data_IF_324957449161
#
_entry.id   IF_324957449161
#
_cell.length_a   1.000
_cell.length_b   1.000
_cell.length_c   1.000
_cell.angle_alpha   90.00
_cell.angle_beta   90.00
_cell.angle_gamma   90.00
#
_symmetry.space_group_name_H-M   'P 1'
#
loop_
_entity.id
_entity.type
_entity.pdbx_description
1 polymer ?
#
# COMPACT_ATOMS: atom_id res chain seq x y z
N UNK A 1 -5.07 11.09 -21.98
CA UNK A 1 -5.18 11.92 -21.17
C UNK A 1 -4.39 11.19 -20.00
N UNK A 2 -4.21 9.78 -19.69
CA UNK A 2 -2.94 9.59 -18.33
C UNK A 2 -1.96 9.78 -18.79
N UNK A 3 -1.22 9.47 -19.78
CA UNK A 3 0.15 10.22 -20.24
C UNK A 3 0.18 11.14 -19.99
N UNK A 4 -0.65 12.36 -20.35
CA UNK A 4 -0.27 13.54 -19.93
C UNK A 4 -0.19 14.56 -18.47
N UNK A 5 -1.13 13.35 -17.91
CA UNK A 5 -1.36 13.46 -16.35
C UNK A 5 -0.19 13.28 -15.52
N UNK A 6 0.41 11.76 -15.95
CA UNK A 6 1.74 11.12 -15.77
C UNK A 6 2.79 12.43 -15.96
N UNK A 7 3.67 13.08 -17.37
CA UNK A 7 4.08 13.98 -17.64
C UNK A 7 4.34 15.06 -17.09
N UNK A 8 2.73 16.03 -16.77
CA UNK A 8 2.70 17.03 -15.89
C UNK A 8 3.15 16.89 -14.52
N UNK A 9 2.91 16.25 -13.89
CA UNK A 9 3.14 15.56 -12.88
C UNK A 9 4.68 15.60 -11.89
N UNK A 10 5.05 14.65 -13.42
CA UNK A 10 6.72 14.53 -13.19
C UNK A 10 7.82 15.46 -13.24
N UNK A 11 6.99 16.80 -14.49
CA UNK A 11 7.69 17.73 -14.66
C UNK A 11 8.52 18.53 -12.98
N UNK A 12 7.15 18.67 -12.16
CA UNK A 12 6.96 19.62 -11.53
C UNK A 12 6.60 19.10 -10.19
N UNK A 13 7.49 18.89 -9.13
CA UNK A 13 7.40 18.09 -7.78
C UNK A 13 5.57 18.45 -7.09
N UNK A 14 5.97 20.20 -7.22
CA UNK A 14 4.59 20.58 -6.25
C UNK A 14 3.33 21.05 -7.45
N UNK A 15 3.22 20.58 -8.66
CA UNK A 15 2.24 20.89 -9.38
C UNK A 15 0.88 19.70 -8.73
N UNK A 16 0.04 21.15 -8.83
CA UNK A 16 -1.02 20.59 -8.04
C UNK A 16 -2.42 20.66 -9.74
N UNK A 17 -3.04 19.08 -9.23
CA UNK A 17 -3.81 18.75 -10.77
C UNK A 17 -5.57 19.59 -10.48
N UNK A 18 -6.06 20.29 -11.39
CA UNK A 18 -7.62 20.65 -11.30
C UNK A 18 -7.75 20.07 -12.19
N UNK A 19 -9.25 20.70 -12.64
CA UNK A 19 -10.80 20.38 -13.06
C UNK A 19 -10.84 18.61 -13.44
N UNK A 20 -10.49 17.57 -12.63
CA UNK A 20 -10.27 15.93 -12.84
C UNK A 20 -11.86 15.82 -12.45
N UNK A 21 -12.86 16.49 -12.08
CA UNK A 21 -14.33 16.34 -12.00
C UNK A 21 -14.51 16.11 -13.68
N UNK A 22 -14.14 17.44 -14.22
CA UNK A 22 -14.24 17.55 -15.91
C UNK A 22 -14.08 16.17 -16.91
N UNK A 23 -13.02 15.50 -16.00
CA UNK A 23 -12.15 14.34 -16.72
C UNK A 23 -12.95 12.94 -16.37
N UNK A 24 -13.45 13.12 -15.16
CA UNK A 24 -13.68 11.52 -15.04
C UNK A 24 -15.15 11.51 -15.56
N UNK A 25 -15.93 13.05 -15.62
CA UNK A 25 -17.50 12.96 -16.34
C UNK A 25 -17.35 13.17 -17.41
N UNK A 26 -16.05 13.08 -18.47
CA UNK A 26 -16.11 12.98 -19.89
C UNK A 26 -16.76 11.54 -20.53
N UNK A 27 -17.80 11.35 -20.97
CA UNK A 27 -18.29 10.02 -21.73
C UNK A 27 -17.21 9.09 -22.37
N UNK A 28 -16.29 8.66 -23.04
CA UNK A 28 -15.33 8.08 -23.29
C UNK A 28 -14.29 7.99 -21.89
N UNK A 29 -14.47 8.63 -20.76
CA UNK A 29 -13.25 7.97 -19.54
C UNK A 29 -14.49 7.24 -18.90
N UNK A 30 -15.69 7.56 -18.60
CA UNK A 30 -16.80 6.75 -18.01
C UNK A 30 -17.26 5.21 -18.64
N UNK A 31 -16.90 5.55 -19.80
CA UNK A 31 -16.95 4.42 -20.85
C UNK A 31 -15.78 3.19 -20.32
N UNK A 32 -14.62 3.66 -20.13
CA UNK A 32 -13.79 2.91 -20.24
C UNK A 32 -13.88 2.44 -18.52
N UNK A 33 -13.84 3.26 -17.85
CA UNK A 33 -14.30 2.78 -16.10
C UNK A 33 -15.52 1.99 -16.14
N UNK A 34 -15.94 1.84 -17.01
CA UNK A 34 -17.20 1.00 -17.10
C UNK A 34 -16.78 -0.22 -17.34
N UNK A 35 -16.12 -0.32 -18.72
CA UNK A 35 -15.32 -1.59 -19.51
C UNK A 35 -14.29 -2.70 -18.28
N UNK A 36 -13.89 -1.80 -17.55
CA UNK A 36 -12.93 -2.66 -16.86
C UNK A 36 -13.49 -2.80 -15.88
N UNK A 37 -14.50 -2.49 -14.93
CA UNK A 37 -15.12 -2.77 -14.14
C UNK A 37 -16.32 -4.08 -14.30
N UNK A 38 -16.92 -4.06 -15.55
CA UNK A 38 -17.51 -4.80 -16.08
C UNK A 38 -16.85 -6.62 -16.43
N UNK A 39 -16.08 -6.08 -17.24
CA UNK A 39 -15.07 -7.46 -17.34
C UNK A 39 -14.60 -7.93 -16.25
N UNK A 40 -14.53 -7.56 -14.93
CA UNK A 40 -14.10 -8.36 -14.12
C UNK A 40 -14.74 -9.21 -13.09
N UNK A 41 -14.34 -10.66 -12.08
CA UNK A 41 -15.49 -10.77 -11.99
C UNK A 41 -16.06 -10.68 -10.72
N UNK A 42 -15.81 -9.97 -10.27
CA UNK A 42 -16.71 -8.95 -9.23
C UNK A 42 -18.21 -7.95 -9.80
N UNK A 43 -17.78 -8.25 -10.89
CA UNK A 43 -19.21 -7.40 -11.63
C UNK A 43 -20.43 -8.09 -11.51
N UNK A 44 -20.45 -9.63 -10.96
CA UNK A 44 -21.91 -10.70 -11.25
C UNK A 44 -22.12 -10.97 -9.72
N UNK A 45 -21.13 -9.71 -8.62
CA UNK A 45 -21.62 -9.41 -7.04
C UNK A 45 -22.20 -8.10 -7.04
N UNK A 46 -23.53 -8.44 -6.71
CA UNK A 46 -24.29 -7.19 -6.42
C UNK A 46 -23.76 -6.57 -4.93
N UNK A 47 -24.13 -4.88 -4.97
CA UNK A 47 -23.90 -4.22 -3.63
C UNK A 47 -25.32 -4.28 -3.39
N UNK A 48 -25.59 -2.79 -2.47
CA UNK A 48 -27.15 -3.10 -1.92
C UNK A 48 -27.80 -2.59 -2.64
N UNK A 49 -28.05 -2.31 -3.60
CA UNK A 49 -28.86 -2.09 -5.06
C UNK A 49 -29.11 -3.19 -5.47
N UNK A 50 -28.54 -4.31 -5.36
CA UNK A 50 -28.95 -5.59 -5.96
C UNK A 50 -28.03 -5.57 -7.49
N UNK A 51 -28.00 -4.69 -8.16
CA UNK A 51 -27.50 -4.55 -9.31
C UNK A 51 -26.18 -4.93 -9.66
N UNK A 52 -26.07 -5.84 -11.13
CA UNK A 52 -25.49 -6.77 -11.39
C UNK A 52 -24.58 -6.39 -12.69
N UNK A 53 -23.78 -6.68 -13.44
CA UNK A 53 -23.64 -6.58 -15.40
C UNK A 53 -24.53 -7.06 -15.99
N UNK A 54 -25.01 -8.16 -15.63
CA UNK A 54 -26.33 -8.53 -16.53
C UNK A 54 -27.45 -7.69 -16.79
N UNK A 55 -28.01 -6.50 -15.72
CA UNK A 55 -29.05 -5.63 -15.47
C UNK A 55 -28.18 -4.56 -16.68
N UNK A 56 -27.02 -4.17 -16.95
CA UNK A 56 -26.60 -3.22 -18.27
C UNK A 56 -25.95 -3.81 -18.96
N UNK A 57 -26.37 -4.78 -19.21
CA UNK A 57 -26.21 -5.34 -20.81
C UNK A 57 -26.85 -4.27 -21.80
N UNK A 58 -28.23 -3.79 -21.84
CA UNK A 58 -28.85 -3.24 -22.44
C UNK A 58 -29.11 -1.66 -21.96
N UNK A 59 -28.63 -0.35 -22.23
CA UNK A 59 -28.93 0.67 -22.08
C UNK A 59 -27.67 1.01 -21.31
N UNK A 60 -26.63 0.34 -21.48
CA UNK A 60 -25.21 1.22 -20.52
C UNK A 60 -25.21 2.57 -21.14
N UNK A 61 -25.35 2.95 -22.09
CA UNK A 61 -24.89 4.60 -22.14
C UNK A 61 -26.47 5.69 -21.87
N UNK A 62 -27.21 4.73 -21.57
CA UNK A 62 -28.47 5.81 -20.80
C UNK A 62 -28.06 5.77 -19.26
N UNK A 63 -27.38 4.82 -18.65
CA UNK A 63 -26.70 4.60 -17.70
C UNK A 63 -25.84 5.56 -16.75
N UNK A 64 -24.65 5.46 -18.04
CA UNK A 64 -23.71 6.47 -18.21
C UNK A 64 -24.12 7.79 -17.73
N UNK A 65 -24.79 8.16 -19.21
CA UNK A 65 -25.81 9.06 -19.38
C UNK A 65 -26.05 9.80 -17.83
N UNK A 66 -26.81 9.29 -17.08
CA UNK A 66 -27.06 9.20 -15.35
C UNK A 66 -26.27 9.68 -14.96
N UNK A 67 -25.30 8.67 -14.89
CA UNK A 67 -24.01 8.75 -13.96
C UNK A 67 -23.36 10.05 -13.98
N UNK A 68 -23.51 10.56 -15.32
CA UNK A 68 -22.15 12.29 -16.04
C UNK A 68 -23.68 13.26 -15.60
N UNK A 69 -24.33 13.19 -15.65
CA UNK A 69 -25.57 13.85 -15.04
C UNK A 69 -25.32 14.09 -13.34
N UNK A 70 -25.19 13.39 -13.06
CA UNK A 70 -25.17 13.83 -11.20
C UNK A 70 -23.71 14.16 -11.09
N UNK A 71 -22.49 13.68 -11.43
CA UNK A 71 -21.03 14.22 -11.11
C UNK A 71 -21.29 15.59 -11.97
N UNK A 72 -21.94 16.13 -12.83
CA UNK A 72 -21.66 17.45 -13.42
C UNK A 72 -22.63 18.11 -12.26
N UNK A 73 -23.67 18.08 -12.44
CA UNK A 73 -24.73 18.47 -11.23
C UNK A 73 -23.68 18.51 -9.63
N UNK A 74 -23.37 17.79 -9.53
CA UNK A 74 -23.09 17.91 -8.27
C UNK A 74 -23.66 16.49 -7.01
N UNK A 75 -24.55 16.47 -7.91
CA UNK A 75 -25.72 15.68 -6.56
C UNK A 75 -25.42 13.86 -6.81
N UNK A 76 -24.45 13.79 -7.17
CA UNK A 76 -23.60 12.51 -7.30
C UNK A 76 -23.45 12.09 -5.90
N UNK A 77 -24.69 11.01 -4.93
CA UNK A 77 -24.25 10.57 -3.74
C UNK A 77 -24.02 8.81 -3.63
N UNK A 78 -23.04 8.66 -3.33
CA UNK A 78 -22.34 6.90 -3.19
C UNK A 78 -23.52 6.51 -2.22
N UNK A 79 -23.55 5.16 -2.59
CA UNK A 79 -24.55 4.14 -1.13
C UNK A 79 -23.60 3.87 -0.52
N UNK A 80 -24.00 3.08 0.41
CA UNK A 80 -23.69 2.10 1.59
C UNK A 80 -23.12 0.97 1.04
N UNK A 81 -21.27 0.93 1.20
CA UNK A 81 -20.94 -0.69 0.83
C UNK A 81 -21.90 -1.80 1.51
N UNK A 82 -21.90 -2.87 0.89
CA UNK A 82 -22.75 -4.01 1.65
C UNK A 82 -21.57 -4.89 1.87
N UNK A 83 -22.07 -5.32 3.58
CA UNK A 83 -20.25 -5.71 4.55
C UNK A 83 -20.54 -7.39 4.03
N UNK A 84 -19.35 -7.84 3.66
CA UNK A 84 -19.58 -9.43 4.30
C UNK A 84 -18.31 -9.57 4.84
N UNK A 85 -18.17 -10.84 5.34
CA UNK A 85 -17.11 -11.50 5.98
C UNK A 85 -16.50 -12.30 5.21
N UNK A 86 -15.15 -12.18 5.52
CA UNK A 86 -14.09 -13.64 4.68
C UNK A 86 -13.40 -14.32 5.75
N UNK A 87 -13.45 -15.78 5.74
CA UNK A 87 -12.68 -16.66 6.30
C UNK A 87 -10.96 -16.11 6.09
N UNK A 88 -10.28 -15.73 7.64
CA UNK A 88 -8.77 -15.87 7.27
C UNK A 88 -8.48 -17.12 7.28
N UNK A 89 -7.29 -17.72 7.20
CA UNK A 89 -6.55 -19.24 7.18
C UNK A 89 -6.22 -19.06 8.90
N UNK A 90 -6.31 -18.13 9.67
CA UNK A 90 -6.33 -17.94 11.10
C UNK A 90 -7.92 -17.80 11.88
N UNK A 91 -8.80 -18.35 11.20
CA UNK A 91 -9.66 -18.51 11.82
C UNK A 91 -10.84 -17.55 12.01
N UNK A 92 -10.18 -16.16 12.03
CA UNK A 92 -11.06 -14.80 12.25
C UNK A 92 -10.88 -14.33 10.76
N UNK A 93 -12.22 -13.37 11.02
CA UNK A 93 -13.12 -12.91 9.75
C UNK A 93 -12.45 -11.37 9.31
N UNK A 94 -12.39 -11.55 7.87
CA UNK A 94 -12.38 -10.67 7.43
C UNK A 94 -13.13 -9.58 6.61
N UNK A 95 -13.56 -8.31 7.25
CA UNK A 95 -14.66 -8.00 6.67
C UNK A 95 -14.64 -7.24 4.96
N UNK A 96 -15.26 -7.41 4.40
CA UNK A 96 -15.22 -6.93 3.23
C UNK A 96 -16.54 -5.65 2.87
N UNK A 97 -16.26 -4.64 2.23
CA UNK A 97 -17.28 -3.51 1.69
C UNK A 97 -17.36 -4.13 0.03
N UNK A 98 -18.73 -4.40 -0.19
CA UNK A 98 -19.14 -4.22 -2.03
C UNK A 98 -19.75 -3.21 -1.91
N UNK A 99 -19.15 -2.12 -3.22
CA UNK A 99 -19.93 -1.16 -3.44
C UNK A 99 -20.83 -1.39 -4.46
N UNK A 100 -21.61 -0.52 -4.67
CA UNK A 100 -23.08 -0.74 -6.02
C UNK A 100 -21.85 -0.95 -7.02
N UNK A 101 -22.18 -1.39 -8.39
CA UNK A 101 -21.98 -1.32 -9.63
C UNK A 101 -21.59 0.11 -10.14
N UNK A 102 -22.71 1.29 -9.79
CA UNK A 102 -22.79 2.50 -10.05
C UNK A 102 -21.37 3.39 -9.06
N UNK A 103 -21.20 2.58 -8.35
CA UNK A 103 -19.90 3.64 -6.97
C UNK A 103 -18.96 2.78 -7.79
N UNK A 104 -18.70 1.47 -8.05
CA UNK A 104 -17.28 0.90 -8.59
C UNK A 104 -16.78 1.42 -9.77
N UNK A 105 -17.94 1.86 -10.99
CA UNK A 105 -17.23 2.42 -12.00
C UNK A 105 -17.00 4.11 -11.63
N UNK A 106 -17.43 4.43 -11.26
CA UNK A 106 -17.18 5.85 -10.64
C UNK A 106 -15.74 6.23 -10.33
N UNK A 107 -15.52 5.14 -8.83
CA UNK A 107 -14.64 5.00 -8.29
C UNK A 107 -13.22 4.92 -9.42
N UNK A 108 -13.74 3.67 -10.03
CA UNK A 108 -12.62 3.34 -11.44
C UNK A 108 -12.27 4.56 -12.25
N UNK A 109 -13.51 5.49 -12.63
CA UNK A 109 -13.00 6.78 -13.25
C UNK A 109 -11.64 7.69 -12.49
N UNK A 110 -12.31 7.76 -11.34
CA UNK A 110 -11.33 8.62 -10.29
C UNK A 110 -10.00 8.01 -9.74
N UNK A 111 -9.72 6.52 -9.81
CA UNK A 111 -8.61 5.71 -9.87
C UNK A 111 -7.77 5.85 -11.17
N UNK A 112 -8.17 6.01 -12.55
CA UNK A 112 -7.81 6.00 -13.56
C UNK A 112 -6.89 7.06 -13.61
N UNK A 113 -7.58 8.30 -13.08
CA UNK A 113 -7.19 9.66 -12.82
C UNK A 113 -6.23 9.80 -11.85
N UNK A 114 -6.32 9.37 -10.42
CA UNK A 114 -5.53 9.52 -9.58
C UNK A 114 -4.10 9.05 -9.62
N UNK A 115 -4.23 7.58 -10.27
CA UNK A 115 -3.35 6.56 -10.35
C UNK A 115 -1.98 6.97 -11.27
N UNK A 116 -2.08 7.68 -12.43
CA UNK A 116 -0.48 8.54 -13.19
C UNK A 116 -0.22 9.59 -12.44
N UNK A 117 -1.33 10.16 -11.39
CA UNK A 117 -0.29 11.66 -10.76
C UNK A 117 0.19 11.26 -9.55
N UNK A 118 -0.17 9.86 -9.07
CA UNK A 118 0.47 9.57 -7.70
C UNK A 118 1.44 8.38 -7.54
N UNK A 119 2.56 7.64 -8.86
CA UNK A 119 2.87 6.97 -9.55
C UNK A 119 4.02 7.43 -9.29
N UNK A 120 4.04 8.95 -9.64
CA UNK A 120 5.23 9.42 -9.63
C UNK A 120 6.25 9.81 -8.41
N UNK A 121 4.75 10.11 -7.48
CA UNK A 121 5.38 10.85 -5.84
C UNK A 121 5.89 9.04 -5.08
N UNK A 122 5.08 8.00 -5.71
CA UNK A 122 5.23 6.91 -4.65
C UNK A 122 7.15 6.26 -4.11
N UNK A 123 7.40 6.16 -3.52
CA UNK A 123 8.55 5.97 -3.29
C UNK A 123 8.98 4.58 -3.73
N UNK A 124 10.36 4.56 -4.42
CA UNK A 124 10.46 3.38 -5.32
C UNK A 124 10.60 1.97 -4.80
N UNK A 125 10.29 2.14 -3.23
CA UNK A 125 10.87 0.73 -2.14
C UNK A 125 8.90 0.17 -1.69
N UNK A 126 8.04 1.08 -2.14
CA UNK A 126 6.89 0.47 -2.25
C UNK A 126 5.99 -0.15 -3.30
N UNK A 127 5.45 -1.19 -3.07
CA UNK A 127 5.25 -1.99 -4.55
C UNK A 127 3.69 -2.95 -4.20
N UNK A 128 3.44 -2.62 -3.24
CA UNK A 128 1.95 -3.01 -2.73
C UNK A 128 0.80 -2.39 -3.83
N UNK A 129 -0.28 -2.78 -4.26
CA UNK A 129 -1.53 -2.32 -5.33
C UNK A 129 -0.85 -0.85 -6.32
N UNK A 130 0.26 -1.18 -6.77
CA UNK A 130 1.39 -0.46 -7.88
C UNK A 130 0.99 -1.00 -8.96
N UNK A 131 0.96 -0.20 -10.77
CA UNK A 131 1.13 -1.04 -11.91
C UNK A 131 2.49 -1.75 -11.85
N UNK A 132 2.58 -2.41 -12.68
CA UNK A 132 3.90 -3.78 -12.96
C UNK A 132 4.58 -3.53 -11.35
N UNK A 133 4.51 -3.64 -10.17
CA UNK A 133 4.87 -4.12 -9.03
C UNK A 133 4.24 -5.38 -8.47
N UNK A 134 4.82 -6.48 -8.05
CA UNK A 134 4.81 -7.44 -7.39
C UNK A 134 5.20 -8.33 -6.58
N UNK A 135 4.38 -8.70 -5.60
CA UNK A 135 5.19 -9.46 -4.33
C UNK A 135 6.83 -10.36 -4.62
N UNK A 136 7.06 -10.46 -5.99
CA UNK A 136 8.02 -11.55 -6.41
C UNK A 136 9.42 -10.28 -6.37
N UNK A 137 9.21 -8.94 -6.97
CA UNK A 137 9.63 -7.72 -7.29
C UNK A 137 10.15 -7.12 -5.61
N UNK A 138 9.31 -7.38 -4.34
CA UNK A 138 9.60 -7.03 -3.27
C UNK A 138 10.48 -7.89 -2.47
N UNK A 139 10.25 -8.83 -2.65
CA UNK A 139 11.09 -10.32 -2.03
C UNK A 139 12.21 -9.72 -2.54
N UNK A 140 12.50 -10.04 -4.07
CA UNK A 140 13.93 -9.67 -4.50
C UNK A 140 14.85 -8.43 -4.12
N UNK A 141 13.71 -7.27 -4.01
CA UNK A 141 14.43 -5.87 -3.46
C UNK A 141 15.14 -6.67 -2.67
N UNK A 142 14.28 -6.90 -1.15
CA UNK A 142 14.88 -7.45 0.13
C UNK A 142 16.20 -8.45 0.39
N UNK A 143 15.89 -9.43 -0.95
CA UNK A 143 17.32 -9.93 -0.92
C UNK A 143 18.07 -9.65 -1.50
N UNK A 144 18.51 -8.31 -1.99
CA UNK A 144 19.70 -7.77 -3.19
C UNK A 144 19.81 -6.49 -1.48
N UNK A 145 18.61 -6.70 -0.70
CA UNK A 145 19.18 -5.52 0.26
C UNK A 145 20.00 -6.18 1.86
N UNK A 146 19.81 -7.80 1.88
CA UNK A 146 20.46 -8.46 2.10
C UNK A 146 22.00 -9.00 1.92
N UNK A 147 22.03 -8.81 0.50
CA UNK A 147 23.31 -9.73 -0.11
C UNK A 147 24.71 -8.91 -0.10
N UNK A 148 24.59 -7.63 0.54
CA UNK A 148 25.45 -6.77 0.08
C UNK A 148 26.73 -7.53 1.11
N UNK A 149 27.70 -7.23 0.79
CA UNK A 149 29.08 -8.03 1.34
C UNK A 149 29.92 -7.32 2.21
N UNK A 150 29.43 -6.72 3.65
CA UNK A 150 29.86 -6.01 4.47
C UNK A 150 29.25 -7.67 5.16
N UNK A 151 29.78 -8.23 5.66
CA UNK A 151 29.29 -9.58 6.63
C UNK A 151 29.52 -9.87 7.66
N UNK A 152 30.00 -8.84 8.23
CA UNK A 152 30.29 -9.02 9.95
C UNK A 152 29.54 -7.91 10.52
N UNK A 153 28.55 -7.03 10.34
CA UNK A 153 27.57 -6.55 10.80
C UNK A 153 26.24 -7.09 11.41
N UNK A 154 26.10 -6.84 12.42
CA UNK A 154 24.21 -7.57 12.39
C UNK A 154 23.63 -6.87 11.71
N UNK A 155 22.46 -7.60 11.61
CA UNK A 155 21.25 -6.95 10.46
C UNK A 155 19.98 -7.77 11.66
N UNK A 156 19.54 -6.92 11.64
CA UNK A 156 17.73 -6.69 12.40
C UNK A 156 16.74 -6.51 11.62
N UNK A 157 16.13 -7.28 11.15
CA UNK A 157 15.05 -6.84 10.45
C UNK A 157 13.86 -6.51 11.48
N UNK A 158 13.10 -5.29 11.38
CA UNK A 158 11.66 -4.72 12.33
C UNK A 158 10.71 -5.12 11.14
N UNK A 159 9.75 -6.22 11.53
CA UNK A 159 8.53 -7.26 10.62
C UNK A 159 7.12 -5.80 11.55
N UNK A 160 7.26 -4.94 10.66
CA UNK A 160 6.02 -3.78 10.97
C UNK A 160 4.59 -4.19 10.63
N UNK A 161 3.48 -4.40 11.84
CA UNK A 161 2.45 -4.55 11.01
C UNK A 161 1.61 -3.62 12.21
N UNK A 162 0.58 -3.31 10.81
CA UNK A 162 -0.50 -2.15 11.25
C UNK A 162 -1.33 -2.57 11.33
N UNK A 163 -1.98 -2.32 13.13
CA UNK A 163 -3.32 -2.80 13.62
C UNK A 163 -4.71 -1.73 12.52
N UNK A 164 -5.17 -2.90 11.78
CA UNK A 164 -6.67 -3.08 11.52
C UNK A 164 -6.55 -1.77 10.45
N UNK A 165 -5.59 -1.29 9.37
CA UNK A 165 -5.21 -0.36 8.81
C UNK A 165 -6.34 0.41 7.97
N UNK A 166 -6.88 -0.69 7.08
CA UNK A 166 -7.88 0.05 6.44
C UNK A 166 -8.79 0.77 7.19
N UNK A 167 -8.84 0.39 8.48
CA UNK A 167 -10.34 0.51 9.30
C UNK A 167 -10.34 1.63 10.41
N UNK A 168 -8.50 2.10 10.19
CA UNK A 168 -8.00 3.50 11.68
C UNK A 168 -7.72 4.58 10.18
N UNK A 169 -7.59 4.27 8.92
CA UNK A 169 -7.30 5.41 8.06
C UNK A 169 -7.64 7.06 8.91
N UNK A 170 -7.18 8.03 9.38
CA UNK A 170 -7.74 9.38 9.51
C UNK A 170 -8.20 10.09 8.04
N UNK A 171 -9.82 10.31 8.01
CA UNK A 171 -9.97 10.87 7.04
C UNK A 171 -9.36 12.34 6.51
N UNK A 172 -9.28 12.72 7.37
CA UNK A 172 -8.99 14.40 7.43
C UNK A 172 -7.79 14.51 6.85
N UNK A 173 -6.95 13.52 7.32
CA UNK A 173 -4.99 13.31 7.03
C UNK A 173 -4.99 12.69 5.90
N UNK A 174 -5.78 11.69 5.68
CA UNK A 174 -5.93 11.58 3.93
C UNK A 174 -6.17 12.95 3.21
N UNK A 175 -7.03 12.93 3.26
CA UNK A 175 -7.65 13.93 2.55
C UNK A 175 -6.46 15.44 2.46
N UNK A 176 -5.91 15.79 3.45
CA UNK A 176 -4.77 16.97 3.79
C UNK A 176 -3.50 16.07 2.02
N UNK A 177 -3.18 15.00 2.71
CA UNK A 177 -2.20 14.10 1.76
C UNK A 177 -3.08 14.36 0.09
N UNK A 178 -4.18 13.91 -0.33
CA UNK A 178 -4.68 14.17 -1.52
C UNK A 178 -4.45 15.34 -2.02
N UNK A 179 -5.06 16.53 -1.48
CA UNK A 179 -4.69 17.85 -1.42
C UNK A 179 -3.61 18.52 -2.17
N UNK A 180 -2.63 17.58 -1.20
CA UNK A 180 -1.00 18.07 -1.75
C UNK A 180 -1.01 18.08 -3.92
N UNK A 181 -1.51 17.20 -4.43
CA UNK A 181 -1.44 16.90 -5.56
C UNK A 181 -2.60 17.32 -6.53
N UNK A 182 -3.89 17.47 -5.35
CA UNK A 182 -4.90 17.31 -6.19
C UNK A 182 -5.91 18.30 -5.65
N UNK A 183 -6.13 19.76 -6.43
CA UNK A 183 -6.49 21.10 -6.57
C UNK A 183 -7.96 21.56 -6.38
N UNK A 184 -8.56 20.38 -7.26
CA UNK A 184 -9.97 20.33 -8.19
C UNK A 184 -10.90 19.93 -6.73
N UNK A 185 -11.55 20.92 -6.29
CA UNK A 185 -13.00 20.99 -5.12
C UNK A 185 -13.36 19.99 -4.83
N UNK A 186 -14.10 20.18 -6.22
CA UNK A 186 -15.66 19.25 -6.51
C UNK A 186 -15.12 17.68 -6.97
N UNK A 187 -14.08 17.23 -7.52
CA UNK A 187 -13.52 16.14 -7.18
C UNK A 187 -12.80 15.58 -5.87
N UNK A 188 -12.41 16.50 -4.90
CA UNK A 188 -11.86 16.20 -3.33
C UNK A 188 -13.61 16.21 -2.58
N UNK A 189 -14.10 17.22 -3.31
CA UNK A 189 -15.71 16.95 -2.15
C UNK A 189 -16.59 15.41 -2.51
N UNK A 190 -16.64 15.02 -4.24
CA UNK A 190 -17.11 13.94 -4.08
C UNK A 190 -16.28 12.62 -3.61
N UNK A 191 -14.52 12.56 -3.60
CA UNK A 191 -13.61 11.47 -2.80
C UNK A 191 -14.28 11.66 -1.39
N UNK A 192 -14.49 12.60 -0.78
CA UNK A 192 -14.76 12.55 0.81
C UNK A 192 -16.27 12.30 0.70
N UNK A 193 -17.20 11.85 -0.16
CA UNK A 193 -18.44 11.35 -0.03
C UNK A 193 -17.94 9.76 0.17
N UNK A 194 -17.44 9.47 -1.43
CA UNK A 194 -17.11 8.02 -0.94
C UNK A 194 -15.98 7.56 0.52
N UNK A 195 -15.37 8.27 1.33
CA UNK A 195 -15.07 8.01 2.18
C UNK A 195 -15.99 7.66 3.16
N UNK A 196 -16.63 8.66 3.04
CA UNK A 196 -17.83 8.67 4.09
C UNK A 196 -18.94 7.90 4.26
N UNK A 197 -19.26 6.74 2.78
CA UNK A 197 -20.47 6.75 2.25
C UNK A 197 -20.91 5.32 3.30
N UNK A 198 -20.11 4.56 4.27
CA UNK A 198 -20.52 3.67 5.28
C UNK A 198 -20.65 2.12 4.61
N UNK A 199 -21.06 1.60 5.68
CA UNK A 199 -21.58 0.07 4.82
C UNK A 199 -22.86 0.10 5.48
N UNK A 200 -23.64 -1.33 4.78
CA UNK A 200 -24.62 -1.99 5.33
C UNK A 200 -24.36 -3.75 5.60
N UNK A 201 -24.27 -3.48 7.58
CA UNK A 201 -23.71 -4.88 7.77
C UNK A 201 -25.53 -5.17 8.45
N UNK A 202 -26.39 -6.20 8.31
CA UNK A 202 -27.44 -6.90 8.62
C UNK A 202 -28.59 -6.21 8.83
N UNK A 203 -28.84 -5.61 7.41
CA UNK A 203 -29.37 -4.21 7.62
C UNK A 203 -29.46 -3.48 8.48
N UNK A 204 -28.16 -2.73 8.88
CA UNK A 204 -28.43 -1.50 9.77
C UNK A 204 -26.86 -0.67 8.79
N UNK A 205 -28.04 0.25 9.04
CA UNK A 205 -26.40 1.11 8.48
C UNK A 205 -25.19 1.69 9.51
N UNK A 206 -24.23 1.65 9.07
CA UNK A 206 -22.63 2.12 9.97
C UNK A 206 -22.19 3.16 9.11
N UNK A 207 -22.27 4.42 9.59
CA UNK A 207 -21.12 5.73 9.72
C UNK A 207 -20.26 5.51 9.53
N UNK A 208 -19.03 5.63 8.56
CA UNK A 208 -17.36 5.40 8.48
C UNK A 208 -17.16 7.25 9.17
N UNK A 209 -16.35 6.11 10.87
CA UNK A 209 -16.11 7.98 11.50
C UNK A 209 -14.66 7.92 10.89
N UNK A 210 -13.97 6.97 10.44
CA UNK A 210 -12.51 6.40 10.42
C UNK A 210 -12.38 5.55 8.80
N UNK A 211 -11.78 5.16 8.80
CA UNK A 211 -11.41 4.20 8.03
C UNK A 211 -11.50 4.11 6.32
N UNK A 212 -11.32 3.10 5.04
CA UNK A 212 -11.61 3.28 3.93
C UNK A 212 -11.92 2.26 3.66
N UNK A 213 -13.18 2.17 2.96
CA UNK A 213 -13.70 0.76 2.32
C UNK A 213 -12.90 -0.07 1.93
N UNK A 214 -12.99 -1.55 3.06
CA UNK A 214 -11.96 -2.57 2.34
C UNK A 214 -12.94 -3.39 1.34
N UNK A 215 -12.41 -3.18 -0.35
CA UNK A 215 -13.00 -3.55 -1.07
C UNK A 215 -13.61 -2.86 -1.97
N UNK A 216 -13.02 -1.32 -1.48
CA UNK A 216 -13.62 -0.07 -2.88
C UNK A 216 -12.38 0.02 -3.44
N UNK A 217 -12.76 0.46 -4.68
CA UNK A 217 -11.57 0.56 -5.91
C UNK A 217 -10.77 1.26 -5.58
N UNK A 218 -10.91 2.56 -4.71
CA UNK A 218 -9.81 3.74 -4.83
C UNK A 218 -9.04 3.16 -3.26
N UNK A 219 -10.04 2.32 -2.37
CA UNK A 219 -8.83 1.70 -1.28
C UNK A 219 -7.38 1.86 -1.43
N UNK A 220 -7.03 1.04 -2.41
CA UNK A 220 -5.43 0.31 -2.30
C UNK A 220 -4.83 1.52 -2.82
N UNK A 221 -5.10 2.72 -3.78
CA UNK A 221 -4.39 3.82 -3.68
C UNK A 221 -4.22 5.05 -2.86
N UNK A 222 -5.68 4.81 -1.92
CA UNK A 222 -5.88 5.89 -1.13
C UNK A 222 -4.58 5.41 0.37
N UNK A 223 -4.60 4.13 0.64
CA UNK A 223 -3.98 3.53 0.97
C UNK A 223 -2.33 3.68 0.92
N UNK A 224 -2.42 3.62 -0.37
CA UNK A 224 -0.52 3.89 -0.68
C UNK A 224 -0.41 5.94 -0.75
N UNK A 225 -1.24 6.45 -0.90
CA UNK A 225 -1.02 7.69 -0.75
C UNK A 225 -0.99 8.60 0.63
N UNK A 226 -1.26 7.36 1.73
CA UNK A 226 -1.16 7.75 3.48
C UNK A 226 0.05 7.50 3.63
N UNK A 227 0.30 6.07 3.00
CA UNK A 227 1.78 5.35 3.72
C UNK A 227 3.11 6.30 3.03
N UNK A 228 2.62 6.50 1.71
CA UNK A 228 3.96 7.47 1.01
C UNK A 228 4.36 8.33 2.33
N UNK A 229 3.74 9.18 3.07
CA UNK A 229 4.31 10.22 3.92
C UNK A 229 4.95 9.47 4.94
N UNK A 230 5.24 8.17 5.19
CA UNK A 230 5.60 7.39 6.27
C UNK A 230 6.82 6.43 5.31
N UNK A 231 6.73 6.13 3.56
CA UNK A 231 8.26 6.22 3.20
C UNK A 231 8.75 7.76 3.13
N UNK A 232 8.49 8.57 2.75
CA UNK A 232 9.21 10.21 2.92
C UNK A 232 9.94 9.59 4.31
N UNK A 233 9.04 9.80 5.41
CA UNK A 233 9.97 10.04 6.53
C UNK A 233 10.59 9.26 6.74
N UNK A 234 11.22 7.85 6.23
CA UNK A 234 12.51 6.77 6.27
C UNK A 234 12.98 7.38 5.02
N UNK A 235 12.80 7.59 4.02
CA UNK A 235 13.85 8.13 2.94
C UNK A 235 14.47 9.68 3.25
N UNK A 236 14.07 10.37 4.21
CA UNK A 236 14.49 11.67 4.74
C UNK A 236 15.48 11.30 6.05
N UNK A 237 14.83 10.47 6.79
CA UNK A 237 15.81 9.92 7.92
C UNK A 237 16.87 9.44 7.63
N UNK A 238 16.79 8.20 6.70
CA UNK A 238 17.88 7.37 6.45
C UNK A 238 18.25 6.58 5.35
N UNK A 239 17.22 6.52 4.17
CA UNK A 239 17.62 6.24 2.59
C UNK A 239 17.93 7.14 1.67
N UNK A 240 17.56 8.28 2.06
CA UNK A 240 17.82 9.52 1.10
C UNK A 240 19.77 9.85 0.70
N UNK A 241 19.89 10.22 -0.70
CA UNK A 241 21.20 10.35 -1.47
C UNK A 241 21.50 11.43 -0.50
N UNK A 242 21.53 12.31 0.07
CA UNK A 242 22.07 13.22 1.01
C UNK A 242 22.66 12.77 2.43
N UNK A 243 21.46 11.75 2.75
CA UNK A 243 22.00 11.04 4.35
C UNK A 243 22.75 9.70 3.78
N UNK A 244 22.34 9.32 3.00
CA UNK A 244 23.48 8.28 2.45
C UNK A 244 25.23 8.42 2.59
N UNK A 245 25.22 9.55 1.30
CA UNK A 245 26.11 10.63 1.74
C UNK A 245 27.25 11.43 2.95
N UNK A 246 26.38 11.57 3.75
CA UNK A 246 26.78 11.93 5.38
C UNK A 246 26.74 10.62 5.85
N UNK A 247 26.39 9.71 6.02
CA UNK A 247 27.13 8.54 6.19
C UNK A 247 28.44 7.80 5.63
N UNK A 248 28.70 7.84 4.76
CA UNK A 248 29.87 7.06 3.91
C UNK A 248 30.07 7.77 3.45
N UNK A 249 31.44 8.59 3.69
CA UNK A 249 32.89 9.02 3.07
C UNK A 249 33.17 8.10 2.57
N UNK A 250 33.87 7.80 1.48
CA UNK A 250 35.55 7.29 0.63
C UNK A 250 36.47 8.35 0.63
N UNK A 251 37.33 8.47 1.16
CA UNK A 251 38.25 9.04 0.58
C UNK A 251 39.50 8.62 -0.34
N UNK A 252 39.33 9.22 -1.71
CA UNK A 252 39.74 8.20 -2.89
C UNK A 252 41.47 8.20 -2.70
N UNK A 253 41.53 10.14 -2.14
CA UNK A 253 42.85 9.86 -2.02
C UNK A 253 43.84 9.18 -1.02
N UNK A 254 43.65 8.51 0.00
CA UNK A 254 43.67 8.06 0.88
C UNK A 254 43.34 6.44 0.90
N UNK A 255 42.86 5.83 0.50
CA UNK A 255 42.22 4.72 0.01
C UNK A 255 41.40 3.93 1.21
N UNK A 256 41.53 4.65 2.35
CA UNK A 256 41.29 4.68 4.15
C UNK A 256 39.34 4.85 3.93
N UNK A 257 38.82 3.83 4.59
CA UNK A 257 37.74 3.62 4.91
C UNK A 257 36.62 4.74 5.68
N UNK A 258 35.39 4.56 5.26
CA UNK A 258 34.12 5.02 5.67
C UNK A 258 34.21 5.80 7.19
N UNK A 259 33.53 6.76 7.13
CA UNK A 259 33.02 7.90 8.19
C UNK A 259 31.71 7.73 8.52
N UNK A 260 31.73 7.10 9.10
CA UNK A 260 30.23 7.20 10.09
C UNK A 260 29.45 8.31 9.74
N UNK A 261 28.64 8.41 9.35
CA UNK A 261 27.31 9.70 9.34
C UNK A 261 26.91 9.98 10.88
N UNK A 262 27.44 10.97 11.05
CA UNK A 262 26.97 11.59 12.67
C UNK A 262 25.28 12.57 12.00
N UNK A 263 24.73 12.15 12.91
CA UNK A 263 23.48 13.77 13.37
C UNK A 263 24.09 14.73 13.68
N UNK A 264 22.91 15.71 13.67
CA UNK A 264 23.50 16.79 14.24
C UNK A 264 23.95 17.24 15.64
N UNK A 265 23.43 16.28 16.16
CA UNK A 265 23.88 15.90 17.96
C UNK A 265 25.32 15.20 17.70
N UNK A 266 25.69 14.85 16.48
CA UNK A 266 27.59 13.82 16.75
C UNK A 266 26.51 12.51 16.98
N UNK A 267 25.60 11.79 16.76
CA UNK A 267 25.95 10.69 17.55
C UNK A 267 25.41 9.58 16.17
N UNK A 268 25.95 8.28 15.84
CA UNK A 268 25.77 7.65 14.80
C UNK A 268 24.96 6.96 14.59
N UNK A 269 24.62 7.01 13.27
CA UNK A 269 23.26 6.29 12.62
C UNK A 269 23.73 5.34 11.92
N UNK A 270 22.77 4.44 12.64
CA UNK A 270 22.69 2.63 11.32
C UNK A 270 22.64 2.92 9.74
N UNK A 271 23.05 1.97 9.40
CA UNK A 271 22.94 2.34 7.80
C UNK A 271 21.19 1.29 7.84
N UNK A 272 20.59 1.95 7.09
CA UNK A 272 19.26 1.31 7.24
C UNK A 272 18.64 0.99 5.92
N UNK A 273 17.73 -0.01 5.17
CA UNK A 273 17.29 -0.43 4.32
C UNK A 273 15.58 -0.65 4.13
N UNK A 274 14.88 -0.57 3.28
CA UNK A 274 13.41 -0.50 3.18
C UNK A 274 12.38 -1.15 2.50
N UNK A 275 11.82 -2.12 2.57
CA UNK A 275 10.34 -2.28 1.64
C UNK A 275 9.22 -2.47 2.01
N UNK A 276 8.44 -2.05 1.22
CA UNK A 276 7.12 -2.05 1.85
C UNK A 276 6.36 -3.14 0.85
N UNK A 277 4.57 -3.92 0.68
CA UNK A 277 4.07 -4.08 0.60
C UNK A 277 2.52 -3.47 1.14
N UNK A 278 1.80 -2.60 0.59
CA UNK A 278 0.50 -2.23 1.22
C UNK A 278 1.12 -1.91 2.34
N UNK A 279 0.14 -2.48 3.64
CA UNK A 279 0.59 -2.05 4.94
C UNK A 279 1.51 -3.07 5.61
N UNK A 280 1.64 -4.33 5.16
CA UNK A 280 3.35 -5.03 5.01
C UNK A 280 4.25 -4.18 5.01
N UNK A 281 5.07 -3.88 5.92
CA UNK A 281 6.86 -3.64 5.78
C UNK A 281 7.73 -4.39 6.15
N UNK A 282 8.94 -3.88 5.69
CA UNK A 282 10.43 -4.57 6.62
C UNK A 282 11.69 -3.17 6.36
N UNK A 283 11.97 -3.15 7.59
CA UNK A 283 13.21 -2.51 7.93
C UNK A 283 14.27 -3.05 8.12
N UNK A 284 15.31 -2.86 7.68
CA UNK A 284 16.67 -3.56 7.56
C UNK A 284 17.86 -2.37 8.57
N UNK A 285 17.99 -2.91 9.33
CA UNK A 285 19.08 -1.72 10.30
C UNK A 285 20.45 -2.90 10.42
N UNK A 286 21.34 -2.26 9.65
CA UNK A 286 22.80 -2.80 9.92
C UNK A 286 23.05 -2.28 11.15
N UNK A 287 23.08 -3.16 12.42
CA UNK A 287 23.63 -2.24 13.60
C UNK A 287 23.60 -3.10 14.57
N UNK A 288 23.24 -2.84 16.09
CA UNK A 288 22.96 -3.51 16.76
C UNK A 288 21.45 -3.97 17.03
N UNK A 289 20.95 -5.03 18.14
CA UNK A 289 19.52 -5.02 18.49
C UNK A 289 18.79 -3.41 18.47
N UNK A 290 19.78 -3.40 20.07
CA UNK A 290 19.12 -1.36 20.60
C UNK A 290 19.06 -0.66 19.46
N UNK A 291 19.76 -0.72 18.59
CA UNK A 291 19.52 0.32 17.37
C UNK A 291 18.16 -0.32 16.31
N UNK A 292 18.04 -1.36 16.48
CA UNK A 292 17.10 -1.51 15.96
C UNK A 292 15.72 -1.06 16.47
N UNK A 293 15.41 -1.60 17.90
CA UNK A 293 14.60 -0.97 18.55
C UNK A 293 14.37 0.65 18.93
N UNK A 294 15.05 1.04 18.84
CA UNK A 294 15.40 2.36 18.67
C UNK A 294 14.75 3.24 17.60
N UNK A 295 15.08 2.45 16.25
CA UNK A 295 14.21 2.90 14.80
C UNK A 295 12.34 2.40 14.91
N UNK A 296 12.27 1.17 15.28
CA UNK A 296 11.22 0.68 15.47
C UNK A 296 10.10 1.73 16.26
N UNK A 297 11.20 2.34 17.27
CA UNK A 297 10.10 3.48 18.05
C UNK A 297 10.23 5.03 17.08
N UNK A 298 11.03 4.74 16.50
CA UNK A 298 11.08 6.31 16.02
C UNK A 298 9.95 6.11 14.96
N UNK A 299 9.82 4.95 14.16
CA UNK A 299 8.73 4.24 13.23
C UNK A 299 7.17 4.40 13.99
N UNK A 300 7.13 4.05 14.83
CA UNK A 300 5.79 3.68 16.00
C UNK A 300 5.33 5.21 16.04
N UNK A 301 6.58 6.04 16.85
CA UNK A 301 6.19 7.63 17.01
C UNK A 301 5.50 8.54 15.82
N UNK A 302 6.33 8.08 14.66
CA UNK A 302 6.00 8.69 13.37
C UNK A 302 4.31 8.70 12.95
N UNK A 303 4.15 6.83 13.15
CA UNK A 303 3.05 6.30 12.82
C UNK A 303 1.75 7.00 13.57
N UNK A 304 2.29 6.53 14.47
CA UNK A 304 0.95 7.11 15.93
C UNK A 304 0.63 9.35 15.83
N UNK A 305 1.86 9.47 15.50
CA UNK A 305 2.24 11.27 16.28
C UNK A 305 1.44 11.82 14.90
N UNK A 306 2.27 11.24 13.78
CA UNK A 306 2.01 12.36 12.49
C UNK A 306 0.75 11.70 11.49
N UNK A 307 0.05 10.45 11.34
CA UNK A 307 -0.66 9.65 10.78
C UNK A 307 -1.30 8.86 11.53
N UNK A 308 -1.68 9.34 12.67
CA UNK A 308 -2.77 8.84 13.82
C UNK A 308 -2.99 6.82 13.15
N UNK A 309 -2.18 6.24 12.69
CA UNK A 309 -1.94 4.52 12.72
C UNK A 309 -1.30 4.03 13.85
N UNK A 310 -1.54 2.80 14.15
CA UNK A 310 -1.26 2.50 15.25
C UNK A 310 -0.08 0.93 15.10
N UNK A 311 0.87 1.56 15.36
CA UNK A 311 1.69 0.17 14.88
C UNK A 311 1.59 -1.55 16.01
N UNK A 312 1.16 -2.33 15.36
CA UNK A 312 1.03 -3.13 16.39
C UNK A 312 2.41 -3.75 17.45
N UNK A 313 2.51 -3.47 18.51
CA UNK A 313 3.95 -3.89 19.09
C UNK A 313 3.95 -5.08 19.53
N UNK A 314 3.11 -5.80 19.75
CA UNK A 314 2.88 -7.51 20.07
C UNK A 314 3.53 -8.23 18.39
N UNK A 315 2.89 -7.77 17.02
CA UNK A 315 3.11 -8.17 16.18
C UNK A 315 4.26 -7.78 15.35
N UNK A 316 4.61 -6.54 16.07
CA UNK A 316 5.57 -6.12 14.92
C UNK A 316 7.07 -7.01 15.91
N UNK A 317 7.65 -7.53 14.85
CA UNK A 317 9.20 -8.12 15.45
C UNK A 317 10.26 -7.72 15.13
N UNK A 318 10.97 -8.21 16.51
CA UNK A 318 12.63 -7.68 15.66
C UNK A 318 13.25 -8.67 15.55
N UNK A 319 13.64 -9.23 14.57
CA UNK A 319 14.26 -10.52 13.91
C UNK A 319 15.63 -10.66 13.43
N UNK A 320 16.70 -11.60 14.24
CA UNK A 320 18.33 -11.00 13.50
C UNK A 320 17.94 -12.18 12.26
N UNK A 321 18.66 -11.44 10.72
CA UNK A 321 18.49 -11.82 10.05
C UNK A 321 18.92 -13.71 9.83
N UNK A 322 19.41 -13.88 10.57
CA UNK A 322 20.32 -15.46 10.68
C UNK A 322 18.86 -16.68 11.52
N UNK A 323 17.87 -15.58 11.78
CA UNK A 323 17.20 -16.59 12.73
C UNK A 323 15.70 -16.84 11.31
N UNK A 324 15.83 -15.82 10.51
CA UNK A 324 15.42 -16.05 9.49
C UNK A 324 13.83 -15.10 9.47
N UNK A 325 13.36 -14.43 8.87
CA UNK A 325 11.32 -13.66 9.07
C UNK A 325 10.63 -14.00 7.84
N UNK A 326 9.54 -14.06 8.25
CA UNK A 326 8.13 -14.04 7.34
C UNK A 326 8.05 -12.59 6.20
N UNK A 327 8.15 -12.82 5.05
CA UNK A 327 7.65 -11.69 4.71
C UNK A 327 6.69 -12.09 3.01
N UNK A 328 5.58 -11.36 3.03
CA UNK A 328 5.26 -11.54 2.06
C UNK A 328 4.76 -13.16 1.71
N UNK A 329 4.13 -13.85 3.04
CA UNK A 329 4.09 -15.29 2.73
C UNK A 329 5.92 -16.10 2.43
N UNK A 330 6.73 -15.82 2.78
CA UNK A 330 8.19 -16.16 1.98
C UNK A 330 8.69 -16.18 3.35
N UNK A 331 9.38 -17.05 3.48
CA UNK A 331 10.21 -17.41 4.74
C UNK A 331 11.87 -16.80 4.36
N UNK A 332 12.74 -15.49 4.87
CA UNK A 332 13.82 -15.17 4.07
C UNK A 332 14.63 -15.54 5.69
N UNK A 333 16.24 -15.96 4.89
CA UNK A 333 16.89 -16.43 6.04
C UNK A 333 18.34 -16.29 5.26
N UNK A 334 19.63 -15.84 6.11
CA UNK A 334 20.47 -15.91 5.85
C UNK A 334 21.95 -17.06 6.41
N UNK A 335 22.11 -18.00 5.40
CA UNK A 335 22.42 -19.24 5.94
C UNK A 335 24.01 -19.16 5.64
N UNK A 336 24.88 -19.72 5.90
CA UNK A 336 26.47 -20.40 5.65
C UNK A 336 26.32 -21.02 4.39
N UNK A 337 26.54 -20.82 3.21
CA UNK A 337 26.57 -21.32 1.83
C UNK A 337 28.11 -22.39 1.77
N UNK A 338 27.90 -23.68 0.85
CA UNK A 338 28.45 -25.03 0.92
C UNK A 338 30.24 -24.10 1.03
N UNK A 339 30.37 -23.00 0.20
CA UNK A 339 31.55 -22.59 0.34
C UNK A 339 32.09 -21.44 1.27
N UNK A 340 31.26 -21.64 2.54
CA UNK A 340 31.64 -20.65 3.08
C UNK A 340 30.88 -19.43 3.76
N UNK A 341 30.41 -18.38 2.56
CA UNK A 341 30.08 -17.64 2.33
C UNK A 341 28.51 -17.52 2.99
N UNK A 342 28.31 -16.20 3.45
CA UNK A 342 27.01 -16.42 3.73
C UNK A 342 26.05 -15.82 2.40
N UNK A 343 24.80 -16.67 2.41
CA UNK A 343 23.62 -16.27 0.97
C UNK A 343 22.37 -15.96 1.66
N UNK A 344 21.44 -15.16 1.11
CA UNK A 344 20.11 -15.17 1.38
C UNK A 344 19.71 -15.90 0.40
N UNK A 345 18.61 -17.24 1.26
CA UNK A 345 17.68 -18.17 1.13
C UNK A 345 16.22 -17.67 0.70
N UNK A 346 15.42 -18.03 0.59
CA UNK A 346 14.48 -17.34 0.11
C UNK A 346 13.46 -19.15 -0.17
N UNK A 347 12.18 -19.10 0.78
CA UNK A 347 11.29 -20.45 0.66
C UNK A 347 10.08 -20.31 1.63
N UNK A 348 9.28 -21.29 1.11
CA UNK A 348 7.78 -21.40 1.49
C UNK A 348 8.17 -21.98 3.20
N UNK A 349 7.37 -21.06 4.27
CA UNK A 349 6.92 -21.29 5.29
C UNK A 349 7.08 -22.29 5.71
N UNK A 350 7.41 -23.18 6.94
CA UNK A 350 7.58 -24.73 7.00
C UNK A 350 5.95 -24.88 7.41
N UNK A 351 5.40 -24.18 8.29
CA UNK A 351 3.41 -24.45 8.76
C UNK A 351 2.82 -24.80 7.04
N UNK A 352 3.15 -23.67 6.15
CA UNK A 352 2.64 -23.71 4.96
C UNK A 352 2.43 -25.00 3.71
N UNK A 353 3.86 -25.03 3.84
CA UNK A 353 4.71 -26.74 3.56
C UNK A 353 4.36 -27.25 4.06
N UNK A 354 4.04 -27.79 4.84
CA UNK A 354 3.25 -28.93 6.54
C UNK A 354 1.37 -29.03 5.57
N UNK A 355 0.98 -27.65 5.72
CA UNK A 355 -0.54 -27.28 5.17
C UNK A 355 -0.94 -27.71 4.28
N UNK A 356 0.17 -27.39 2.67
CA UNK A 356 0.19 -27.84 1.61
C UNK A 356 0.46 -29.40 1.70
N UNK A 357 0.94 -29.98 1.92
CA UNK A 357 1.45 -32.01 1.80
C UNK A 357 0.49 -32.15 2.88
N UNK A 358 -0.31 -31.96 3.73
CA UNK A 358 -1.66 -32.16 4.12
C UNK A 358 -2.50 -32.47 2.96
N UNK A 359 -2.98 -31.47 2.51
CA UNK A 359 -3.99 -31.19 1.88
C UNK A 359 -3.84 -32.40 0.30
N UNK A 360 -2.78 -32.32 -0.16
CA UNK A 360 -2.42 -32.96 -0.72
C UNK A 360 -2.47 -34.59 -0.32
N UNK A 361 -2.41 -35.25 0.25
CA UNK A 361 -2.56 -36.23 1.29
C UNK A 361 -3.57 -36.59 1.35
N UNK A 362 -4.71 -35.63 1.65
CA UNK A 362 -6.14 -35.70 2.03
C UNK A 362 -6.67 -35.79 0.44
N UNK A 363 -6.46 -35.43 -0.48
CA UNK A 363 -6.94 -35.54 -1.75
C UNK A 363 -6.59 -36.68 -2.52
N UNK A 364 -5.31 -37.53 -2.04
CA UNK A 364 -4.93 -38.19 -2.65
C UNK A 364 -5.38 -39.90 -2.23
N UNK A 365 -5.71 -39.66 -0.92
CA UNK A 365 -6.55 -40.92 0.53
C UNK A 365 -7.73 -40.79 -0.29
N UNK A 366 -8.55 -39.87 -1.06
CA UNK A 366 -10.23 -39.55 -1.04
C UNK A 366 -10.75 -40.78 -2.52
N UNK A 367 -9.54 -41.57 -2.99
CA UNK A 367 -10.04 -42.39 -3.80
C UNK A 367 -10.45 -44.02 -3.02
#
# INVERSE_FOLDING_TARGET
MQRKLATWTATEDDRRVDQLLRLISHPQWLRKAAEITLSSKGARTPGVDGMTKSDLREGLDDYLGMIRADLLSGDYEPLPARRIYIPKANGKQRPLGIPTLRDRIVQRAMLMAMEPIWENDFHSLSYGFRPERSVHHAIRTVRIQLTDSNYNKGRWIIEGDLSSYFDTVHHRLLMKCVRKRIRCQRFNNLLWRFIKAGHIERNLFCAASQGVPQGGVISPILSNIMLNEFDQYLDKCYLGKKVRKDRWYWNHSIKLARKPAIDENRQWKPAVAYCRYADDFVVIVKGSKREAEGIRDQCRDFLEGKLKLTLNMEKTRITHVNDGFVFLGHRIIRKRGPKGNMRVVTGIPMDKAKAFARSLSMSLSGD
#
